data_IF_656283917371
#
_entry.id   IF_656283917371
#
_cell.length_a   1.000
_cell.length_b   1.000
_cell.length_c   1.000
_cell.angle_alpha   90.00
_cell.angle_beta   90.00
_cell.angle_gamma   90.00
#
_symmetry.space_group_name_H-M   'P 1'
#
loop_
_entity.id
_entity.type
_entity.pdbx_description
1 polymer ?
#
# COMPACT_ATOMS: atom_id res chain seq x y z
N UNK A 1 -6.25 55.31 -72.93
CA UNK A 1 -5.34 54.94 -72.41
C UNK A 1 -5.90 55.57 -70.70
N UNK A 2 -6.33 54.30 -70.01
CA UNK A 2 -6.84 54.64 -68.29
C UNK A 2 -6.07 54.61 -67.64
N UNK A 3 -5.46 56.08 -66.99
CA UNK A 3 -4.24 55.45 -65.89
C UNK A 3 -4.88 55.45 -64.48
N UNK A 4 -4.77 53.64 -64.48
CA UNK A 4 -5.14 53.65 -62.86
C UNK A 4 -4.05 54.28 -61.40
N UNK A 5 -4.74 54.65 -60.95
CA UNK A 5 -4.15 55.62 -59.55
C UNK A 5 -3.52 54.28 -58.90
N UNK A 6 -2.49 54.63 -58.43
CA UNK A 6 -1.38 53.67 -57.11
C UNK A 6 -2.09 54.01 -55.64
N UNK A 7 -2.07 53.09 -55.50
CA UNK A 7 -3.05 52.72 -54.11
C UNK A 7 -1.98 52.54 -53.44
N UNK A 8 -1.36 53.25 -52.27
CA UNK A 8 -0.47 52.92 -51.54
C UNK A 8 -0.75 52.46 -50.20
N UNK A 9 -0.26 50.83 -50.66
CA UNK A 9 -0.51 50.10 -49.38
C UNK A 9 -0.20 50.32 -48.00
N UNK A 10 -0.82 51.31 -47.50
CA UNK A 10 -0.57 51.06 -46.09
C UNK A 10 -0.30 50.35 -44.91
N UNK A 11 0.35 49.57 -45.16
CA UNK A 11 0.82 48.50 -44.84
C UNK A 11 1.33 48.79 -42.96
N UNK A 12 0.81 49.61 -42.25
CA UNK A 12 0.41 49.73 -40.79
C UNK A 12 1.01 48.54 -40.03
N UNK A 13 1.62 47.67 -39.92
CA UNK A 13 2.15 47.13 -39.00
C UNK A 13 1.80 47.46 -37.31
N UNK A 14 0.76 47.00 -37.18
CA UNK A 14 -0.19 46.69 -36.17
C UNK A 14 0.74 45.64 -34.97
N UNK A 15 2.04 46.16 -34.89
CA UNK A 15 2.93 45.27 -33.67
C UNK A 15 1.75 45.83 -32.20
N UNK A 16 1.15 44.93 -32.12
CA UNK A 16 0.71 44.28 -30.84
C UNK A 16 1.70 44.11 -30.28
N UNK A 17 1.62 45.26 -28.88
CA UNK A 17 2.72 45.07 -27.86
C UNK A 17 2.83 43.97 -26.98
N UNK A 18 3.15 42.84 -27.89
CA UNK A 18 3.56 41.36 -27.20
C UNK A 18 3.41 41.13 -25.64
N UNK A 19 4.55 42.48 -25.03
CA UNK A 19 4.54 42.83 -23.52
C UNK A 19 3.34 42.87 -22.59
N UNK A 20 2.29 43.27 -23.48
CA UNK A 20 1.23 44.31 -22.77
C UNK A 20 0.30 42.57 -22.18
N UNK A 21 0.06 42.03 -23.57
CA UNK A 21 -0.37 40.22 -23.18
C UNK A 21 0.34 39.45 -22.02
N UNK A 22 1.92 39.39 -22.20
CA UNK A 22 2.67 38.78 -20.83
C UNK A 22 2.60 39.46 -19.49
N UNK A 23 2.64 40.74 -19.42
CA UNK A 23 2.20 41.10 -17.80
C UNK A 23 1.09 40.92 -17.56
N UNK A 24 -0.37 40.66 -18.80
CA UNK A 24 -1.22 40.27 -17.95
C UNK A 24 -1.34 38.59 -17.71
N UNK A 25 -1.14 37.80 -18.68
CA UNK A 25 -0.70 36.60 -18.35
C UNK A 25 0.11 36.21 -17.10
N UNK A 26 1.40 36.89 -16.67
CA UNK A 26 1.99 36.63 -15.65
C UNK A 26 0.96 37.45 -14.42
N UNK A 27 0.46 38.37 -13.96
CA UNK A 27 -0.31 38.41 -13.16
C UNK A 27 -1.58 37.72 -12.62
N UNK A 28 -2.20 36.93 -14.16
CA UNK A 28 -3.19 35.56 -13.53
C UNK A 28 -2.45 34.62 -13.10
N UNK A 29 -1.47 34.65 -13.49
CA UNK A 29 -0.29 33.47 -12.92
C UNK A 29 -0.10 33.35 -11.80
N UNK A 30 0.63 34.55 -11.40
CA UNK A 30 0.45 34.98 -10.33
C UNK A 30 -0.57 35.13 -8.83
N UNK A 31 -2.29 35.74 -9.39
CA UNK A 31 -2.67 35.32 -8.28
C UNK A 31 -3.50 34.12 -8.74
N UNK A 32 -3.38 33.05 -9.42
CA UNK A 32 -3.62 31.93 -9.69
C UNK A 32 -3.03 31.12 -8.47
N UNK A 33 -1.32 31.64 -8.57
CA UNK A 33 -0.63 30.77 -7.82
C UNK A 33 -0.81 31.19 -6.33
N UNK A 34 -1.23 32.40 -5.88
CA UNK A 34 -1.70 33.11 -4.12
C UNK A 34 -2.57 31.83 -4.02
N UNK A 35 -3.57 32.12 -4.76
CA UNK A 35 -4.80 31.77 -4.92
C UNK A 35 -4.68 29.92 -4.06
N UNK A 36 -3.89 29.32 -4.82
CA UNK A 36 -3.40 27.76 -4.84
C UNK A 36 -2.96 27.70 -3.85
N UNK A 37 -1.36 28.84 -3.01
CA UNK A 37 -0.94 28.64 -1.64
C UNK A 37 -1.85 28.81 -1.00
N UNK A 38 -3.12 29.68 -1.04
CA UNK A 38 -3.72 30.28 0.23
C UNK A 38 -4.95 29.00 0.21
N UNK A 39 -5.50 28.48 -0.81
CA UNK A 39 -6.20 27.55 -0.58
C UNK A 39 -5.56 25.92 0.33
N UNK A 40 -4.15 25.40 -0.45
CA UNK A 40 -3.16 24.83 0.61
C UNK A 40 -3.22 25.15 1.85
N UNK A 41 -3.04 26.08 2.47
CA UNK A 41 -2.49 26.79 3.74
C UNK A 41 -4.04 26.34 4.52
N UNK A 42 -5.08 26.73 3.84
CA UNK A 42 -6.56 26.81 4.33
C UNK A 42 -6.84 24.75 5.07
N UNK A 43 -6.48 23.92 3.76
CA UNK A 43 -6.23 22.35 3.51
C UNK A 43 -5.48 21.98 5.11
N UNK A 44 -4.58 22.98 5.40
CA UNK A 44 -3.57 22.45 6.23
C UNK A 44 -3.41 22.93 7.80
N UNK A 45 -4.05 23.88 7.56
CA UNK A 45 -4.61 24.85 9.23
C UNK A 45 -6.10 24.25 9.31
N UNK A 46 -7.08 23.33 8.52
CA UNK A 46 -7.94 22.64 8.63
C UNK A 46 -7.37 21.52 9.12
N UNK A 47 -6.42 20.87 8.30
CA UNK A 47 -5.63 19.29 9.32
C UNK A 47 -5.35 19.75 10.70
N UNK A 48 -4.20 20.55 10.73
CA UNK A 48 -3.80 20.72 12.25
C UNK A 48 -5.38 21.30 13.21
N UNK A 49 -6.29 21.43 12.89
CA UNK A 49 -7.49 21.32 13.67
C UNK A 49 -7.74 20.07 15.08
N UNK A 50 -7.55 18.73 14.15
CA UNK A 50 -7.12 17.34 15.08
C UNK A 50 -5.88 16.70 14.15
N UNK A 51 -5.14 16.53 15.06
CA UNK A 51 -4.08 15.55 15.04
C UNK A 51 -4.19 13.97 14.75
N UNK A 52 -5.03 13.23 14.99
CA UNK A 52 -5.45 11.97 14.73
C UNK A 52 -5.94 11.85 13.32
N UNK A 53 -7.02 13.03 12.81
CA UNK A 53 -7.72 13.02 11.35
C UNK A 53 -6.39 13.55 10.21
N UNK A 54 -5.27 14.52 10.91
CA UNK A 54 -4.42 14.51 9.70
C UNK A 54 -3.11 13.52 9.73
N UNK A 55 -3.01 12.66 10.99
CA UNK A 55 -2.39 11.30 10.79
C UNK A 55 -2.69 10.29 9.93
N UNK A 56 -4.42 10.34 10.46
CA UNK A 56 -5.02 9.09 9.29
C UNK A 56 -4.42 9.28 7.98
N UNK A 57 -5.10 10.66 7.18
CA UNK A 57 -4.83 11.44 6.25
C UNK A 57 -3.17 11.05 5.56
N UNK A 58 -2.46 11.46 6.15
CA UNK A 58 -1.15 10.71 6.31
C UNK A 58 -0.66 9.75 5.92
N UNK A 59 -1.12 9.15 6.90
CA UNK A 59 -1.24 7.31 6.50
C UNK A 59 -1.68 6.85 5.58
N UNK A 60 -2.64 7.55 5.17
CA UNK A 60 -3.26 6.88 3.71
C UNK A 60 -2.92 7.24 2.60
N UNK A 61 -2.21 8.70 2.21
CA UNK A 61 -1.33 8.94 1.41
C UNK A 61 -0.06 8.57 0.99
N UNK A 62 0.50 7.71 2.04
CA UNK A 62 2.38 7.21 2.70
C UNK A 62 1.49 5.30 2.33
N UNK A 63 0.07 5.33 1.89
CA UNK A 63 -0.25 3.85 2.35
C UNK A 63 0.50 2.88 1.88
N UNK A 64 1.12 3.01 0.38
CA UNK A 64 2.15 2.35 -0.11
C UNK A 64 3.35 2.06 0.35
N UNK A 65 4.09 2.63 1.12
CA UNK A 65 5.27 2.70 1.94
C UNK A 65 5.21 2.19 3.30
N UNK A 66 3.98 2.54 4.06
CA UNK A 66 3.27 1.74 5.42
C UNK A 66 3.14 0.45 5.37
N UNK A 67 2.26 0.03 4.40
CA UNK A 67 1.29 -1.37 4.36
C UNK A 67 1.82 -1.71 2.86
N UNK A 68 2.87 -2.06 2.17
CA UNK A 68 2.86 -2.78 0.95
C UNK A 68 2.80 -4.05 0.56
N UNK A 69 2.56 -4.54 1.85
CA UNK A 69 1.18 -5.95 1.54
C UNK A 69 0.04 -5.81 1.50
N UNK A 70 -0.86 -4.87 2.33
CA UNK A 70 -1.91 -4.90 1.95
C UNK A 70 -2.58 -3.87 0.67
N UNK A 71 -1.73 -3.21 0.70
CA UNK A 71 -1.92 -2.63 -1.07
C UNK A 71 -1.63 -2.99 -2.33
N UNK A 72 -0.82 -4.53 -1.49
CA UNK A 72 -0.82 -5.68 -2.78
C UNK A 72 -2.37 -6.02 -3.16
N UNK A 73 -2.25 -6.57 -1.55
CA UNK A 73 -3.70 -7.50 -1.83
C UNK A 73 -5.36 -6.46 -2.30
N UNK A 74 -4.88 -5.78 -2.06
CA UNK A 74 -5.96 -3.98 -2.62
C UNK A 74 -5.89 -4.16 -4.03
N UNK A 75 -4.33 -3.79 -4.71
CA UNK A 75 -4.66 -3.96 -6.28
C UNK A 75 -4.98 -5.49 -6.75
N UNK A 76 -4.83 -6.49 -6.23
CA UNK A 76 -4.84 -7.89 -6.41
C UNK A 76 -6.38 -8.09 -6.56
N UNK A 77 -6.98 -7.27 -5.56
CA UNK A 77 -8.66 -7.92 -5.48
C UNK A 77 -9.21 -7.12 -6.20
N UNK A 78 -8.95 -5.83 -7.11
CA UNK A 78 -9.36 -4.91 -7.82
C UNK A 78 -9.15 -5.42 -9.38
N UNK A 79 -8.05 -6.31 -9.02
CA UNK A 79 -7.64 -6.67 -10.71
C UNK A 79 -8.50 -8.06 -11.07
N UNK A 80 -8.90 -8.71 -10.34
CA UNK A 80 -9.44 -10.03 -10.14
C UNK A 80 -10.97 -9.82 -10.59
N UNK A 81 -11.34 -8.60 -9.66
CA UNK A 81 -13.17 -8.01 -9.43
C UNK A 81 -13.16 -7.65 -11.06
N UNK A 82 -11.94 -6.99 -11.24
CA UNK A 82 -12.06 -6.14 -12.82
C UNK A 82 -12.32 -7.29 -13.98
N UNK A 83 -11.27 -8.48 -13.64
CA UNK A 83 -11.47 -9.46 -14.59
C UNK A 83 -12.81 -10.20 -14.59
N UNK A 84 -13.37 -10.58 -13.35
CA UNK A 84 -14.87 -11.26 -12.98
C UNK A 84 -15.99 -10.14 -13.86
N UNK A 85 -15.87 -8.97 -13.88
CA UNK A 85 -16.65 -8.68 -14.48
C UNK A 85 -16.62 -8.67 -16.25
N UNK A 86 -15.21 -8.27 -16.29
CA UNK A 86 -14.94 -8.37 -17.73
C UNK A 86 -15.27 -10.28 -18.31
N UNK A 87 -14.90 -11.07 -17.72
CA UNK A 87 -15.33 -12.45 -17.69
C UNK A 87 -15.99 -13.54 -17.23
N UNK A 88 -17.40 -12.99 -16.92
CA UNK A 88 -18.42 -13.83 -15.85
C UNK A 88 -18.43 -14.96 -16.14
N UNK A 89 -18.38 -15.70 -17.14
CA UNK A 89 -17.70 -17.45 -17.24
C UNK A 89 -16.54 -17.83 -16.32
N UNK A 90 -15.79 -16.98 -16.45
CA UNK A 90 -14.90 -17.35 -15.08
C UNK A 90 -14.73 -17.20 -13.72
N UNK A 91 -15.66 -16.71 -13.40
CA UNK A 91 -15.90 -16.20 -12.25
C UNK A 91 -16.33 -17.34 -10.83
N UNK A 92 -16.19 -18.74 -11.53
CA UNK A 92 -16.73 -19.90 -10.44
C UNK A 92 -15.15 -20.27 -10.71
N UNK A 93 -14.66 -20.56 -11.78
CA UNK A 93 -13.36 -21.05 -11.84
C UNK A 93 -12.41 -20.59 -10.71
N UNK A 94 -12.30 -18.88 -11.22
CA UNK A 94 -11.14 -18.28 -10.56
C UNK A 94 -11.87 -18.36 -8.68
N UNK A 95 -13.20 -18.52 -8.45
CA UNK A 95 -13.21 -18.70 -6.90
C UNK A 95 -13.08 -19.84 -6.76
N UNK A 96 -13.38 -21.13 -7.27
CA UNK A 96 -13.05 -22.28 -6.32
C UNK A 96 -11.25 -22.20 -6.72
N UNK A 97 -10.46 -21.61 -7.19
CA UNK A 97 -8.96 -21.93 -7.34
C UNK A 97 -8.86 -21.09 -6.00
N UNK A 98 -8.84 -19.76 -5.81
CA UNK A 98 -9.15 -18.59 -4.41
C UNK A 98 -9.70 -19.59 -2.95
N UNK A 99 -10.64 -20.51 -3.31
CA UNK A 99 -10.68 -21.44 -2.16
C UNK A 99 -10.08 -22.04 -1.72
N UNK A 100 -9.49 -22.98 -2.82
CA UNK A 100 -8.43 -24.23 -2.48
C UNK A 100 -7.09 -23.74 -2.21
N UNK A 101 -6.66 -22.47 -2.95
CA UNK A 101 -5.68 -22.34 -2.32
C UNK A 101 -6.03 -21.54 -0.98
N UNK A 102 -6.75 -20.84 -0.53
CA UNK A 102 -7.05 -20.69 1.03
C UNK A 102 -7.13 -22.20 2.09
N UNK A 103 -7.90 -23.03 1.46
CA UNK A 103 -8.21 -24.06 2.36
C UNK A 103 -6.83 -24.83 2.56
N UNK A 104 -5.76 -24.67 1.34
CA UNK A 104 -3.98 -24.95 1.54
C UNK A 104 -3.53 -24.66 2.39
N UNK A 105 -3.52 -23.03 2.53
CA UNK A 105 -3.34 -21.93 3.34
C UNK A 105 -3.75 -22.16 5.01
N UNK A 106 -4.67 -22.63 5.33
CA UNK A 106 -5.59 -22.53 6.10
C UNK A 106 -4.69 -24.01 6.57
N UNK A 107 -4.67 -25.53 6.31
CA UNK A 107 -3.83 -26.68 6.60
C UNK A 107 -3.04 -26.46 6.95
N UNK A 108 -1.81 -25.84 6.23
CA UNK A 108 -0.52 -25.20 6.60
C UNK A 108 -0.41 -24.59 7.91
N UNK A 109 -1.12 -23.46 8.01
CA UNK A 109 -0.99 -22.98 9.01
C UNK A 109 -1.38 -23.42 10.61
N UNK A 110 -2.50 -24.77 10.44
CA UNK A 110 -3.13 -25.16 10.83
C UNK A 110 -2.00 -26.02 11.90
N UNK A 111 -1.24 -27.05 10.61
CA UNK A 111 -0.34 -28.20 10.95
C UNK A 111 1.07 -27.15 12.25
N UNK A 112 1.47 -25.95 11.56
CA UNK A 112 2.27 -25.47 11.75
C UNK A 112 1.93 -24.80 13.36
N UNK A 113 0.86 -24.84 13.42
CA UNK A 113 0.26 -23.79 14.84
C UNK A 113 0.05 -25.48 15.83
N UNK A 114 -0.30 -26.35 15.51
CA UNK A 114 -0.07 -27.85 16.06
C UNK A 114 1.41 -28.38 16.47
N UNK A 115 2.31 -28.16 15.24
CA UNK A 115 3.38 -28.54 15.73
C UNK A 115 4.18 -27.56 16.57
N UNK A 116 4.17 -26.14 16.32
CA UNK A 116 4.14 -25.03 17.73
C UNK A 116 3.65 -25.46 18.88
N UNK A 117 2.43 -26.21 19.17
CA UNK A 117 1.94 -26.45 20.35
C UNK A 117 2.70 -27.59 20.87
N UNK A 118 2.73 -28.41 20.22
CA UNK A 118 3.20 -29.76 20.68
C UNK A 118 4.60 -29.77 20.80
N UNK A 119 5.41 -28.61 20.49
CA UNK A 119 7.13 -28.28 20.93
C UNK A 119 7.01 -27.60 21.99
N UNK A 120 5.86 -26.77 22.18
CA UNK A 120 5.70 -26.09 23.97
C UNK A 120 5.61 -26.99 24.94
N UNK A 121 4.92 -27.97 24.82
CA UNK A 121 4.24 -28.96 25.25
C UNK A 121 5.54 -29.88 25.79
N UNK A 122 6.38 -29.35 24.78
CA UNK A 122 8.10 -30.34 25.61
C UNK A 122 7.79 -31.64 25.47
N UNK A 123 6.97 -32.75 24.80
CA UNK A 123 7.10 -33.79 24.68
C UNK A 123 7.09 -34.22 22.90
N UNK A 124 7.64 -33.16 22.41
CA UNK A 124 7.53 -33.41 21.17
C UNK A 124 8.87 -33.73 19.88
N UNK A 125 9.40 -34.07 19.82
CA UNK A 125 10.48 -34.14 18.69
C UNK A 125 10.22 -34.41 17.67
N UNK A 126 11.16 -33.54 16.44
CA UNK A 126 11.08 -33.35 15.42
C UNK A 126 11.65 -34.78 15.19
N UNK A 127 11.43 -35.82 13.90
CA UNK A 127 12.60 -36.99 13.45
C UNK A 127 13.29 -36.05 13.06
N UNK A 128 14.19 -35.44 12.86
CA UNK A 128 15.60 -35.11 12.85
C UNK A 128 16.24 -34.68 14.20
N UNK A 129 15.46 -34.87 15.10
CA UNK A 129 15.91 -35.30 16.66
C UNK A 129 16.45 -36.38 16.84
N UNK A 130 17.27 -37.17 16.75
CA UNK A 130 17.69 -38.28 17.29
C UNK A 130 17.58 -38.67 18.46
N UNK A 131 16.34 -38.47 19.41
CA UNK A 131 16.43 -38.66 20.91
C UNK A 131 17.57 -40.19 21.26
N UNK A 132 18.62 -39.29 21.62
CA UNK A 132 19.83 -40.51 22.67
C UNK A 132 18.68 -41.20 23.75
N UNK A 133 18.69 -42.20 23.91
CA UNK A 133 17.87 -42.76 24.86
C UNK A 133 18.30 -41.88 26.33
N UNK A 134 17.90 -41.02 27.17
CA UNK A 134 18.12 -40.61 28.16
C UNK A 134 18.21 -42.13 29.28
N UNK A 135 19.29 -42.07 29.59
CA UNK A 135 19.55 -43.72 30.49
C UNK A 135 18.57 -43.42 32.08
N UNK A 136 17.48 -44.42 31.94
CA UNK A 136 16.60 -43.99 32.64
C UNK A 136 17.05 -44.68 34.45
N UNK A 137 18.16 -45.42 34.59
CA UNK A 137 19.12 -45.48 35.51
C UNK A 137 20.32 -44.07 36.38
N UNK A 138 20.43 -43.05 35.76
CA UNK A 138 20.78 -41.81 36.07
C UNK A 138 20.16 -40.89 36.22
N UNK A 139 18.59 -40.86 36.27
CA UNK A 139 17.71 -40.19 36.15
C UNK A 139 17.15 -40.91 37.79
N UNK A 140 16.94 -42.29 38.05
CA UNK A 140 16.57 -42.33 39.01
C UNK A 140 17.67 -42.72 40.64
N UNK A 141 18.62 -42.46 39.91
CA UNK A 141 19.76 -42.10 41.04
C UNK A 141 19.81 -40.41 41.59
N UNK A 142 19.34 -39.28 40.60
CA UNK A 142 19.26 -38.33 40.79
C UNK A 142 18.07 -38.03 41.62
N UNK A 143 16.69 -38.84 41.46
CA UNK A 143 15.54 -38.47 42.72
C UNK A 143 16.00 -38.94 43.66
N UNK A 144 16.40 -40.24 43.97
CA UNK A 144 16.86 -40.59 45.29
C UNK A 144 17.99 -39.66 45.96
N UNK A 145 18.49 -39.08 45.40
CA UNK A 145 19.48 -38.06 46.12
C UNK A 145 18.95 -36.61 46.48
N UNK A 146 17.97 -36.68 46.57
CA UNK A 146 17.32 -34.99 46.30
C UNK A 146 15.63 -35.28 47.72
N UNK A 147 15.94 -36.98 48.56
CA UNK A 147 15.14 -36.84 49.61
C UNK A 147 15.45 -37.56 50.32
N UNK A 148 16.62 -36.95 51.19
CA UNK A 148 17.57 -37.14 52.54
C UNK A 148 16.77 -35.80 53.24
N UNK A 149 16.11 -35.79 54.40
CA UNK A 149 15.60 -34.80 54.83
C UNK A 149 16.59 -34.67 56.49
N UNK A 150 17.29 -33.42 56.59
CA UNK A 150 17.87 -33.13 57.61
C UNK A 150 17.33 -31.36 57.75
#
# INVERSE_FOLDING_TARGET
MINVKEVEDNNVYLTLDNHKSDEFILKQNLDALIKHKNDEMTRIAQDMVSIPAALVRLKWENRREIYSLQVKEEIYGSMINALMELKPELKEKIMGRLESNYQHMLTRESATLRLTRKLADGGYHTSNVTAVALDEEALAAKTDASSDPK
#
